data_IF_855126089590
#
_entry.id   IF_855126089590
#
_cell.length_a   1.000
_cell.length_b   1.000
_cell.length_c   1.000
_cell.angle_alpha   90.00
_cell.angle_beta   90.00
_cell.angle_gamma   90.00
#
_symmetry.space_group_name_H-M   'P 1'
#
loop_
_entity.id
_entity.type
_entity.pdbx_description
1 polymer ?
#
# COMPACT_ATOMS: atom_id res chain seq x y z
N UNK A 1 23.86 11.31 -2.77
CA UNK A 1 23.84 9.89 -3.95
C UNK A 1 23.11 10.85 -4.89
N UNK A 2 23.28 10.78 -6.30
CA UNK A 2 22.21 11.28 -7.26
C UNK A 2 21.52 10.10 -7.74
N UNK A 3 20.43 10.38 -7.88
CA UNK A 3 19.48 9.03 -7.94
C UNK A 3 18.74 9.13 -8.62
N UNK A 4 18.41 8.01 -9.50
CA UNK A 4 17.78 7.76 -10.88
C UNK A 4 16.04 8.06 -10.58
N UNK A 5 15.66 9.12 -11.05
CA UNK A 5 14.12 9.37 -11.01
C UNK A 5 13.43 8.84 -11.67
N UNK A 6 13.46 7.60 -12.40
CA UNK A 6 12.43 7.34 -13.63
C UNK A 6 12.49 5.73 -12.64
N UNK A 7 13.66 5.15 -12.24
CA UNK A 7 13.95 4.35 -11.04
C UNK A 7 12.87 4.90 -9.96
N UNK A 8 13.50 5.29 -9.43
CA UNK A 8 12.91 5.65 -8.14
C UNK A 8 11.18 6.19 -8.90
N UNK A 9 10.45 6.41 -9.60
CA UNK A 9 9.18 6.64 -9.83
C UNK A 9 8.49 5.40 -10.02
N UNK A 10 9.71 4.42 -10.83
CA UNK A 10 8.93 2.87 -10.73
C UNK A 10 8.85 1.92 -9.69
N UNK A 11 9.62 1.98 -8.66
CA UNK A 11 9.96 1.00 -7.98
C UNK A 11 8.76 1.30 -6.61
N UNK A 12 8.90 2.82 -6.61
CA UNK A 12 7.97 3.20 -6.27
C UNK A 12 5.93 3.60 -6.12
N UNK A 13 6.01 3.38 -7.44
CA UNK A 13 4.54 3.07 -7.73
C UNK A 13 4.61 1.49 -7.87
N UNK A 14 5.26 0.46 -7.97
CA UNK A 14 5.38 -0.96 -7.60
C UNK A 14 4.97 -1.15 -6.93
N UNK A 15 5.36 -0.78 -5.68
CA UNK A 15 4.89 -0.52 -4.13
C UNK A 15 3.57 -0.75 -4.24
N UNK A 16 2.82 0.52 -4.76
CA UNK A 16 1.38 0.80 -3.49
C UNK A 16 0.31 -0.15 -5.11
N UNK A 17 1.12 -0.63 -6.00
CA UNK A 17 0.83 -1.01 -7.20
C UNK A 17 0.38 -2.70 -7.13
N UNK A 18 1.16 -2.74 -6.18
CA UNK A 18 1.34 -3.92 -5.73
C UNK A 18 -0.42 -5.06 -5.28
N UNK A 19 -0.71 -3.96 -4.75
CA UNK A 19 -2.05 -4.69 -4.24
C UNK A 19 -3.07 -5.00 -5.54
N UNK A 20 -2.92 -4.62 -6.48
CA UNK A 20 -3.61 -4.55 -7.54
C UNK A 20 -3.43 -6.56 -8.18
N UNK A 21 -2.37 -6.82 -8.01
CA UNK A 21 -1.97 -8.45 -8.59
C UNK A 21 -2.69 -9.66 -8.06
N UNK A 22 -3.11 -9.50 -6.87
CA UNK A 22 -3.68 -10.26 -5.76
C UNK A 22 -4.24 -10.25 -5.17
N UNK A 23 -5.37 -10.90 -4.67
CA UNK A 23 -6.14 -10.55 -3.41
C UNK A 23 -5.67 -11.39 -2.12
N UNK A 24 -4.43 -12.40 -2.55
CA UNK A 24 -3.51 -13.11 -1.60
C UNK A 24 -2.40 -12.54 -1.24
N UNK A 25 -2.04 -13.15 0.20
CA UNK A 25 -0.97 -12.54 0.58
C UNK A 25 0.59 -12.55 -0.23
N UNK A 26 0.41 -12.79 -0.91
CA UNK A 26 1.77 -13.03 -2.74
C UNK A 26 2.20 -11.23 -2.79
N UNK A 27 1.16 -10.26 -3.07
CA UNK A 27 0.96 -9.09 -3.23
C UNK A 27 1.58 -8.38 -2.58
N UNK A 28 2.21 -8.45 -1.43
CA UNK A 28 2.90 -8.14 -0.13
C UNK A 28 4.44 -8.48 -0.13
N UNK A 29 4.86 -9.52 -1.48
CA UNK A 29 6.16 -10.02 -1.37
C UNK A 29 6.94 -8.57 -2.52
N UNK A 30 6.44 -7.81 -3.44
CA UNK A 30 6.66 -7.28 -4.35
C UNK A 30 7.16 -5.38 -3.09
N UNK A 31 6.73 -5.15 -2.70
CA UNK A 31 7.17 -3.92 -1.32
C UNK A 31 8.01 -4.56 -0.26
N UNK A 32 7.76 -5.66 -0.55
CA UNK A 32 8.70 -6.44 0.84
C UNK A 32 10.37 -6.51 -0.09
N UNK A 33 10.15 -7.54 -1.05
CA UNK A 33 10.82 -7.54 -2.09
C UNK A 33 11.90 -5.79 -2.16
N UNK A 34 11.24 -5.16 -2.63
CA UNK A 34 11.88 -3.33 -2.97
C UNK A 34 11.74 -2.72 -1.77
N UNK A 35 12.07 -3.38 -0.87
CA UNK A 35 12.54 -2.72 0.68
C UNK A 35 13.90 -3.35 1.17
N UNK A 36 13.91 -4.36 0.56
CA UNK A 36 15.38 -5.06 1.29
C UNK A 36 16.00 -4.69 0.07
N UNK A 37 15.85 -4.54 -0.91
CA UNK A 37 16.95 -4.40 -2.22
C UNK A 37 17.44 -3.46 -2.89
N UNK A 38 16.77 -1.93 -2.49
CA UNK A 38 16.46 -0.39 -2.78
C UNK A 38 17.84 0.24 -1.73
N UNK A 39 18.55 0.80 -2.21
CA UNK A 39 19.51 1.41 -1.20
C UNK A 39 18.93 2.96 -1.55
N UNK A 40 17.65 3.28 -2.05
CA UNK A 40 17.42 4.46 -1.63
C UNK A 40 15.96 4.55 -0.77
N UNK A 41 15.98 5.99 -0.23
CA UNK A 41 15.20 5.88 1.15
C UNK A 41 14.24 6.36 0.47
N UNK A 42 13.93 7.30 -0.32
CA UNK A 42 12.47 7.28 -0.67
C UNK A 42 10.72 6.32 -1.14
N UNK A 43 12.59 5.56 -1.71
CA UNK A 43 11.68 4.24 -2.09
C UNK A 43 11.17 2.81 -1.27
N UNK A 44 12.38 3.16 -0.03
CA UNK A 44 12.36 2.34 1.14
C UNK A 44 11.08 2.83 1.81
N UNK A 45 10.83 4.04 1.93
CA UNK A 45 9.78 4.92 2.41
C UNK A 45 8.64 4.45 1.73
N UNK A 46 7.99 4.64 0.61
CA UNK A 46 7.02 4.02 0.15
C UNK A 46 6.76 2.67 -0.28
N UNK A 47 7.88 1.83 0.11
CA UNK A 47 7.64 0.02 0.01
C UNK A 47 6.58 0.40 1.58
N UNK A 48 7.97 0.84 2.63
CA UNK A 48 7.58 0.53 3.84
C UNK A 48 5.82 0.81 3.87
N UNK A 49 5.71 2.04 3.34
CA UNK A 49 3.80 2.62 3.37
C UNK A 49 3.09 1.46 3.01
N UNK A 50 3.62 0.78 1.86
CA UNK A 50 2.85 0.28 1.32
C UNK A 50 2.93 -1.38 1.44
N UNK A 51 3.75 -2.10 2.76
CA UNK A 51 3.60 -3.04 3.45
C UNK A 51 2.28 -2.81 4.39
N UNK A 52 2.59 -1.44 5.32
CA UNK A 52 1.92 -1.51 7.05
C UNK A 52 0.19 -1.00 6.01
N UNK A 53 -0.34 -0.36 4.46
CA UNK A 53 -1.09 -0.30 3.91
C UNK A 53 -1.72 -2.15 3.98
N UNK A 54 -0.77 -2.75 3.36
CA UNK A 54 -1.97 -4.19 3.05
C UNK A 54 -1.67 -5.18 4.44
N UNK A 55 -0.66 -4.78 5.37
CA UNK A 55 -1.30 -5.25 7.19
C UNK A 55 -2.78 -4.57 7.51
N UNK A 56 -3.12 -3.55 6.69
CA UNK A 56 -4.09 -2.48 7.80
C UNK A 56 -5.44 -2.92 6.87
N UNK A 57 -5.19 -3.64 5.31
CA UNK A 57 -6.32 -4.29 4.51
C UNK A 57 -6.90 -5.35 5.93
N UNK A 58 -5.56 -6.40 5.55
CA UNK A 58 -6.04 -7.90 6.51
C UNK A 58 -7.02 -7.68 7.60
N UNK A 59 -6.16 -6.66 8.28
CA UNK A 59 -6.56 -6.50 9.54
C UNK A 59 -7.94 -5.82 9.75
N UNK A 60 -8.57 -5.07 8.72
CA UNK A 60 -9.70 -4.52 8.62
C UNK A 60 -10.70 -5.08 8.26
N UNK A 61 -10.16 -6.48 7.31
CA UNK A 61 -10.85 -7.30 6.58
C UNK A 61 -11.19 -8.35 7.80
N UNK A 62 -10.74 -8.79 8.32
CA UNK A 62 -10.52 -9.38 9.47
C UNK A 62 -11.70 -8.80 10.62
N UNK A 63 -11.66 -7.94 10.73
CA UNK A 63 -12.88 -6.83 12.13
C UNK A 63 -13.80 -6.87 11.13
N UNK A 64 -14.11 -6.40 9.92
CA UNK A 64 -15.38 -5.66 9.47
C UNK A 64 -16.12 -7.30 8.82
N UNK A 65 -15.23 -8.33 8.91
CA UNK A 65 -15.83 -9.70 8.62
C UNK A 65 -16.39 -9.96 9.79
N UNK A 66 -15.95 -9.98 11.38
CA UNK A 66 -16.23 -10.26 12.30
C UNK A 66 -17.85 -9.80 12.15
N UNK A 67 -17.72 -8.29 12.45
CA UNK A 67 -18.86 -7.93 12.27
C UNK A 67 -20.16 -7.79 11.72
N UNK A 68 -19.70 -8.58 10.22
CA UNK A 68 -20.50 -9.38 9.60
C UNK A 68 -21.67 -10.35 10.22
N UNK A 69 -21.05 -11.03 11.74
CA UNK A 69 -22.01 -11.88 12.25
C UNK A 69 -22.95 -10.70 12.99
N UNK A 70 -23.12 -9.16 13.33
CA UNK A 70 -24.16 -8.77 13.74
C UNK A 70 -24.49 -7.67 12.81
N UNK A 71 -24.52 -8.02 11.11
CA UNK A 71 -24.75 -7.35 9.96
C UNK A 71 -24.22 -6.03 9.84
N UNK A 72 -23.33 -5.80 10.47
CA UNK A 72 -22.88 -4.14 10.48
C UNK A 72 -21.59 -4.14 9.52
N UNK A 73 -20.74 -5.41 9.29
CA UNK A 73 -19.76 -6.00 8.49
C UNK A 73 -20.21 -5.64 7.15
N UNK A 74 -21.32 -5.85 6.69
CA UNK A 74 -21.50 -5.16 5.31
C UNK A 74 -21.56 -4.12 4.12
N UNK A 75 -21.69 -3.24 5.55
CA UNK A 75 -21.19 -1.67 5.11
C UNK A 75 -19.80 -1.57 4.89
N UNK A 76 -19.24 -2.09 5.65
CA UNK A 76 -17.66 -1.69 5.99
C UNK A 76 -17.14 -2.45 4.76
N UNK A 77 -17.20 -3.75 4.58
CA UNK A 77 -16.44 -4.74 3.88
C UNK A 77 -16.25 -3.74 2.47
N UNK A 78 -17.51 -3.05 1.92
CA UNK A 78 -17.41 -2.54 0.30
C UNK A 78 -16.94 -1.43 0.62
N UNK A 79 -16.80 -0.69 1.58
CA UNK A 79 -16.55 0.49 1.88
C UNK A 79 -14.36 0.36 1.61
N UNK A 80 -14.05 -0.95 2.47
CA UNK A 80 -13.07 -0.92 2.39
C UNK A 80 -12.22 -1.59 1.32
N UNK A 81 -12.85 -2.44 0.48
CA UNK A 81 -12.67 -2.62 -0.81
C UNK A 81 -12.46 -1.06 -1.87
N UNK A 82 -13.33 -0.23 -1.56
CA UNK A 82 -13.17 0.71 -2.31
C UNK A 82 -11.93 1.32 -2.08
N UNK A 83 -11.72 1.81 -0.71
CA UNK A 83 -10.81 2.49 -0.27
C UNK A 83 -9.11 1.17 -0.65
N UNK A 84 -9.04 0.28 -0.72
CA UNK A 84 -8.19 -0.40 -1.05
C UNK A 84 -7.33 -0.45 -2.27
N UNK A 85 -8.84 -0.18 -3.53
CA UNK A 85 -8.22 0.22 -4.89
C UNK A 85 -8.17 1.89 -4.97
N UNK A 86 -9.18 2.64 -4.27
CA UNK A 86 -8.64 4.18 -4.50
C UNK A 86 -7.18 4.76 -4.17
N UNK A 87 -6.95 4.58 -2.37
CA UNK A 87 -5.95 5.05 -2.12
C UNK A 87 -4.58 4.58 -2.79
N UNK A 88 -4.42 3.47 -3.16
CA UNK A 88 -3.27 3.26 -4.03
C UNK A 88 -3.06 4.13 -5.42
N UNK A 89 -4.15 3.96 -5.97
CA UNK A 89 -3.76 4.82 -7.26
C UNK A 89 -3.55 6.22 -7.02
N UNK A 90 -4.22 7.19 -6.05
CA UNK A 90 -3.44 8.31 -5.20
C UNK A 90 -2.31 8.39 -4.90
N UNK A 91 -1.61 7.44 -4.36
CA UNK A 91 -0.61 7.58 -4.02
C UNK A 91 0.26 7.02 -5.85
N UNK A 92 0.19 6.51 -6.66
CA UNK A 92 0.81 6.24 -7.72
C UNK A 92 0.73 7.72 -8.50
N UNK A 93 -0.20 7.92 -8.49
CA UNK A 93 -0.65 9.40 -9.13
C UNK A 93 0.32 10.55 -8.24
N UNK A 94 0.23 10.70 -7.00
CA UNK A 94 1.35 11.62 -6.51
C UNK A 94 2.81 11.31 -6.77
N UNK A 95 3.30 9.86 -6.61
CA UNK A 95 5.03 9.31 -7.22
C UNK A 95 5.15 9.64 -8.58
N UNK A 96 3.97 9.79 -9.30
CA UNK A 96 4.64 9.64 -10.72
C UNK A 96 4.46 11.58 -11.01
N UNK A 97 3.61 12.47 -10.38
CA UNK A 97 3.90 13.36 -10.62
C UNK A 97 5.03 14.22 -9.91
N UNK A 98 5.48 13.33 -8.60
CA UNK A 98 6.47 14.29 -7.75
C UNK A 98 7.85 12.70 -7.03
N UNK A 99 8.92 12.12 -7.61
CA UNK A 99 9.00 10.96 -7.27
C UNK A 99 9.73 11.31 -5.70
N UNK A 100 9.83 12.64 -5.28
CA UNK A 100 10.55 12.79 -4.03
C UNK A 100 10.00 12.85 -2.80
N UNK A 101 8.50 12.22 -3.16
CA UNK A 101 7.41 12.07 -1.78
C UNK A 101 7.46 10.45 -2.07
N UNK A 102 7.25 10.41 -0.40
CA UNK A 102 6.87 9.33 0.36
C UNK A 102 5.70 9.14 0.01
N UNK A 103 4.62 8.39 -0.20
CA UNK A 103 3.17 8.73 -0.23
C UNK A 103 2.67 8.16 1.55
N UNK A 104 1.83 9.08 2.05
CA UNK A 104 1.30 8.78 3.31
C UNK A 104 -0.16 7.78 3.46
N UNK A 105 -0.14 6.88 3.61
CA UNK A 105 -1.99 6.62 3.54
C UNK A 105 -2.64 7.00 4.87
N UNK A 106 -3.46 7.24 4.88
CA UNK A 106 -4.56 7.69 5.89
C UNK A 106 -5.23 6.71 6.43
N UNK A 107 -5.58 6.39 7.83
CA UNK A 107 -6.24 5.51 8.56
C UNK A 107 -5.73 4.59 8.98
N UNK A 108 -3.98 4.40 8.93
CA UNK A 108 -3.06 2.99 8.85
C UNK A 108 -2.66 3.29 10.23
N UNK A 109 -2.38 1.89 11.02
CA UNK A 109 -1.12 1.84 11.63
C UNK A 109 0.31 1.38 11.05
N UNK A 110 0.96 1.87 11.22
CA UNK A 110 2.57 1.79 11.12
C UNK A 110 3.42 0.83 11.80
N UNK A 111 3.58 -0.08 11.68
CA UNK A 111 4.54 -1.15 12.31
C UNK A 111 5.72 -1.52 12.14
N UNK A 112 5.85 -0.87 10.64
CA UNK A 112 7.38 -1.55 9.56
C UNK A 112 8.10 -0.05 9.43
#
# INVERSE_FOLDING_TARGET
>A
MNYDPDKRKLLSALCHGAIFISVSFISVLIPLAILLISDDQVVKDNAKESLNFHFNVWLYEVIFGALTIILIGWLFLPLLFILSLVLPIMAILKILGDPNVSYRYPFIFRVI
#
